data_IF_413007288228
#
_entry.id   IF_413007288228
#
_cell.length_a   1.000
_cell.length_b   1.000
_cell.length_c   1.000
_cell.angle_alpha   90.00
_cell.angle_beta   90.00
_cell.angle_gamma   90.00
#
_symmetry.space_group_name_H-M   'P 1'
#
loop_
_entity.id
_entity.type
_entity.pdbx_description
1 polymer ?
#
# COMPACT_ATOMS: atom_id res chain seq x y z
N UNK A 1 34.44 3.15 21.49
CA UNK A 1 33.59 4.15 21.79
C UNK A 1 33.41 5.12 20.38
N UNK A 2 34.25 5.30 19.05
CA UNK A 2 34.04 6.01 17.97
C UNK A 2 33.23 5.14 17.33
N UNK A 3 32.93 3.61 16.92
CA UNK A 3 31.90 2.77 15.60
C UNK A 3 30.40 3.55 16.66
N UNK A 4 29.85 3.45 17.76
CA UNK A 4 28.56 3.76 18.53
C UNK A 4 27.53 4.97 17.91
N UNK A 5 28.66 5.95 17.97
CA UNK A 5 28.95 7.61 16.75
C UNK A 5 28.70 7.16 15.40
N UNK A 6 29.46 6.52 14.76
CA UNK A 6 29.25 6.32 13.51
C UNK A 6 27.53 5.20 13.14
N UNK A 7 27.29 4.46 13.92
CA UNK A 7 26.10 3.71 13.44
C UNK A 7 24.63 4.65 13.82
N UNK A 8 24.85 5.51 14.91
CA UNK A 8 23.85 6.63 15.36
C UNK A 8 23.67 7.33 14.18
N UNK A 9 24.47 8.11 13.85
CA UNK A 9 24.45 8.94 12.61
C UNK A 9 24.35 8.16 11.11
N UNK A 10 24.62 7.05 10.70
CA UNK A 10 23.64 6.16 10.02
C UNK A 10 22.39 5.79 10.35
N UNK A 11 21.92 5.48 11.55
CA UNK A 11 21.02 5.68 11.93
C UNK A 11 19.82 6.59 11.77
N UNK A 12 20.54 7.76 12.10
CA UNK A 12 19.60 9.09 12.23
C UNK A 12 19.64 9.45 10.72
N UNK A 13 20.66 8.95 10.00
CA UNK A 13 20.65 9.10 8.19
C UNK A 13 19.28 8.45 7.48
N UNK A 14 19.35 7.41 7.68
CA UNK A 14 18.55 6.21 7.34
C UNK A 14 17.32 6.49 7.91
N UNK A 15 16.61 6.54 9.20
CA UNK A 15 15.44 6.97 9.59
C UNK A 15 14.67 8.20 9.82
N UNK A 16 15.61 9.04 9.11
CA UNK A 16 14.85 10.75 8.68
C UNK A 16 15.42 10.71 7.38
N UNK A 17 14.01 10.48 6.47
CA UNK A 17 13.55 11.18 5.26
C UNK A 17 13.54 12.50 5.58
N UNK A 18 15.28 13.62 5.38
CA UNK A 18 14.80 14.54 5.39
C UNK A 18 14.08 14.81 4.12
N UNK A 19 13.20 16.09 4.26
CA UNK A 19 11.84 17.01 3.37
C UNK A 19 12.62 16.90 2.40
N UNK A 20 12.27 16.63 1.04
CA UNK A 20 13.31 17.83 -0.26
C UNK A 20 12.25 18.94 -0.22
N UNK A 21 13.60 19.88 -0.03
CA UNK A 21 13.44 20.90 0.23
C UNK A 21 12.57 21.92 -0.37
N UNK A 22 11.17 21.60 -1.05
CA UNK A 22 10.36 22.60 -1.05
C UNK A 22 9.94 23.11 0.18
N UNK A 23 9.09 24.64 0.47
CA UNK A 23 8.36 24.84 1.43
C UNK A 23 7.17 24.42 1.78
N UNK A 24 6.85 23.41 2.50
CA UNK A 24 5.21 22.48 2.93
C UNK A 24 4.86 23.62 2.70
N UNK A 25 3.67 23.23 2.67
CA UNK A 25 2.17 24.29 3.47
C UNK A 25 2.14 24.20 4.96
N UNK A 26 2.25 25.28 5.46
CA UNK A 26 2.20 25.22 7.22
C UNK A 26 0.97 24.22 7.66
N UNK A 27 1.73 23.29 8.55
CA UNK A 27 0.60 22.24 8.83
C UNK A 27 0.53 20.76 8.18
N UNK A 28 1.43 21.15 6.45
CA UNK A 28 1.14 19.52 5.84
C UNK A 28 2.63 18.70 6.69
N UNK A 29 1.75 17.32 6.46
CA UNK A 29 3.11 16.76 6.85
C UNK A 29 3.76 16.44 5.43
N UNK A 30 4.57 16.68 5.21
CA UNK A 30 5.55 16.01 4.02
C UNK A 30 6.16 14.66 4.11
N UNK A 31 5.38 13.44 3.44
CA UNK A 31 6.12 11.99 3.39
C UNK A 31 5.99 11.53 1.99
N UNK A 32 6.25 10.69 1.50
CA UNK A 32 6.56 9.87 0.33
C UNK A 32 5.27 9.37 0.93
N UNK A 33 5.28 8.38 1.84
CA UNK A 33 3.97 7.47 2.27
C UNK A 33 2.78 8.37 1.71
N UNK A 34 1.88 7.63 1.26
CA UNK A 34 0.41 8.24 0.85
C UNK A 34 -0.22 8.24 2.79
N UNK A 35 0.15 7.32 3.40
CA UNK A 35 -0.52 7.27 4.77
C UNK A 35 0.51 7.90 6.15
N UNK A 36 -0.12 8.37 7.02
CA UNK A 36 0.70 8.90 8.02
C UNK A 36 -0.07 8.91 9.45
N UNK A 37 0.33 8.34 10.25
CA UNK A 37 0.61 8.38 11.37
C UNK A 37 0.93 8.88 12.41
N UNK A 38 0.51 9.89 13.01
CA UNK A 38 1.03 11.05 13.90
C UNK A 38 1.14 10.60 15.51
N UNK A 39 2.43 11.01 15.74
CA UNK A 39 2.19 10.53 17.16
C UNK A 39 2.89 12.39 17.70
N UNK A 40 2.63 12.32 19.24
CA UNK A 40 3.37 13.42 19.93
C UNK A 40 4.03 13.21 20.98
N UNK A 41 4.74 12.06 21.04
CA UNK A 41 5.64 11.66 22.50
C UNK A 41 6.41 12.44 23.17
N UNK A 42 6.40 11.89 24.43
CA UNK A 42 7.66 12.72 25.60
C UNK A 42 8.60 12.29 25.00
N UNK A 43 9.57 12.95 24.35
CA UNK A 43 10.79 12.56 24.26
C UNK A 43 11.95 12.18 25.40
N UNK A 44 11.20 12.76 26.74
CA UNK A 44 12.49 12.64 27.96
C UNK A 44 11.56 11.12 28.59
N UNK A 45 10.49 10.29 27.99
CA UNK A 45 9.88 9.54 28.82
C UNK A 45 10.76 8.17 27.80
N UNK A 46 11.78 7.46 28.50
CA UNK A 46 12.15 6.33 28.03
C UNK A 46 10.48 5.04 27.49
N UNK A 47 9.66 4.92 28.78
CA UNK A 47 8.68 4.17 28.71
C UNK A 47 7.49 4.88 27.74
N UNK A 48 7.41 5.94 27.33
CA UNK A 48 6.12 5.76 26.37
C UNK A 48 7.10 6.24 24.66
N UNK A 49 8.08 6.16 24.64
CA UNK A 49 9.20 5.88 23.41
C UNK A 49 9.01 4.44 23.44
N UNK A 50 9.54 3.66 23.91
CA UNK A 50 9.21 2.32 24.00
C UNK A 50 7.57 1.70 23.61
N UNK A 51 6.86 2.21 24.33
CA UNK A 51 4.86 2.14 24.05
C UNK A 51 4.75 2.53 22.50
N UNK A 52 5.37 3.54 22.20
CA UNK A 52 5.52 4.23 20.74
C UNK A 52 5.70 2.64 19.64
N UNK A 53 7.03 2.39 20.01
CA UNK A 53 7.72 1.43 19.16
C UNK A 53 7.58 0.22 18.98
N UNK A 54 7.31 -0.48 20.45
CA UNK A 54 6.87 -1.93 20.32
C UNK A 54 5.51 -2.11 19.80
N UNK A 55 4.52 -1.09 20.44
CA UNK A 55 3.24 -1.28 20.11
C UNK A 55 2.66 -0.84 18.32
N UNK A 56 3.37 0.64 18.22
CA UNK A 56 2.85 0.63 16.66
C UNK A 56 4.03 0.75 15.44
N UNK A 57 5.63 1.30 15.96
CA UNK A 57 6.19 1.49 14.97
C UNK A 57 6.61 -0.41 14.85
N UNK A 58 6.67 -1.44 15.17
CA UNK A 58 6.78 -3.00 14.47
C UNK A 58 5.60 -3.11 13.73
N UNK A 59 4.58 -2.59 13.77
CA UNK A 59 3.17 -3.10 12.47
C UNK A 59 3.57 -2.33 11.57
N UNK A 60 4.39 -1.03 11.37
CA UNK A 60 4.55 -0.71 10.20
C UNK A 60 6.37 -0.73 9.69
N UNK A 61 6.48 -1.75 10.13
CA UNK A 61 7.79 -2.10 9.10
C UNK A 61 7.60 -2.78 8.04
N UNK A 62 8.36 -2.46 7.44
CA UNK A 62 8.44 -2.78 5.77
C UNK A 62 7.83 -2.49 5.29
N UNK A 63 6.82 -1.62 5.49
CA UNK A 63 5.52 -0.85 4.76
C UNK A 63 5.67 0.50 4.18
N UNK A 64 6.29 0.14 3.36
CA UNK A 64 6.87 1.48 1.92
C UNK A 64 5.88 2.74 2.16
N UNK A 65 4.32 2.40 2.77
CA UNK A 65 2.77 3.22 1.76
C UNK A 65 1.96 3.91 2.95
N UNK A 66 3.42 3.47 4.39
CA UNK A 66 2.97 3.88 5.73
C UNK A 66 4.06 5.16 6.20
N UNK A 67 3.74 5.81 6.70
CA UNK A 67 5.19 6.45 7.49
C UNK A 67 4.54 6.58 8.94
N UNK A 68 5.36 6.65 10.05
CA UNK A 68 5.07 7.24 11.45
C UNK A 68 5.66 8.79 11.26
N UNK A 69 5.00 9.87 11.55
CA UNK A 69 5.26 10.80 11.59
C UNK A 69 5.29 11.51 13.53
N UNK A 70 6.12 11.73 14.18
CA UNK A 70 7.26 12.13 15.61
C UNK A 70 6.87 13.96 15.19
N UNK A 71 5.60 14.47 15.80
CA UNK A 71 5.57 15.97 16.00
C UNK A 71 6.82 16.12 17.18
N UNK A 72 7.48 17.31 17.07
CA UNK A 72 8.14 17.81 17.79
C UNK A 72 7.72 19.50 17.58
N UNK A 73 7.36 19.67 18.91
CA UNK A 73 7.29 21.41 19.29
C UNK A 73 8.55 21.85 19.64
N UNK A 74 9.48 22.93 19.52
CA UNK A 74 10.28 23.92 20.19
C UNK A 74 9.22 24.16 21.19
N UNK A 75 10.24 24.63 22.10
CA UNK A 75 10.05 25.11 23.84
C UNK A 75 9.19 24.13 24.51
N UNK A 76 8.30 23.20 24.02
CA UNK A 76 7.57 21.95 24.85
C UNK A 76 8.82 20.62 24.99
N UNK A 77 9.00 20.57 23.82
CA UNK A 77 9.92 19.63 23.34
C UNK A 77 11.59 19.31 24.07
N UNK A 78 12.27 18.72 24.05
CA UNK A 78 13.95 18.67 24.18
C UNK A 78 14.00 19.39 22.85
N UNK A 79 15.51 19.20 22.51
CA UNK A 79 16.30 19.92 21.65
C UNK A 79 15.87 18.85 19.97
N UNK A 80 15.58 19.03 19.55
CA UNK A 80 15.47 18.31 17.85
C UNK A 80 16.32 17.26 17.86
N UNK A 81 18.00 17.27 18.00
CA UNK A 81 19.01 16.65 17.88
C UNK A 81 18.86 15.89 19.67
N UNK A 82 18.46 15.87 20.60
CA UNK A 82 18.15 15.49 21.56
C UNK A 82 17.24 14.09 21.45
N UNK A 83 15.90 14.64 20.89
CA UNK A 83 14.73 14.02 20.38
C UNK A 83 15.04 12.79 19.61
N UNK A 84 15.52 13.51 18.53
CA UNK A 84 16.33 12.19 17.51
C UNK A 84 17.13 11.15 18.28
N UNK A 85 18.00 12.06 18.97
CA UNK A 85 18.50 10.45 19.34
C UNK A 85 18.07 9.63 20.38
N UNK A 86 16.74 10.36 21.38
CA UNK A 86 16.31 9.58 22.34
C UNK A 86 15.48 8.21 21.44
N UNK A 87 14.71 8.64 20.00
CA UNK A 87 14.06 8.43 19.11
C UNK A 87 14.93 7.11 18.58
N UNK A 88 16.09 7.22 18.23
CA UNK A 88 16.93 6.03 17.30
C UNK A 88 17.14 5.39 18.64
N UNK A 89 17.56 5.33 19.88
CA UNK A 89 17.85 4.95 20.80
C UNK A 89 16.35 3.77 21.08
N UNK A 90 15.43 4.24 21.24
CA UNK A 90 14.16 3.74 21.70
C UNK A 90 13.58 2.92 20.52
N UNK A 91 14.29 3.39 19.04
CA UNK A 91 13.38 2.37 17.86
C UNK A 91 14.53 1.04 17.68
N UNK A 92 16.22 1.35 18.22
CA UNK A 92 16.89 0.63 17.75
C UNK A 92 16.65 -0.66 18.81
N UNK A 93 16.00 -0.52 20.07
CA UNK A 93 15.83 -1.56 21.33
C UNK A 93 14.28 -2.26 20.89
N UNK A 94 13.38 -1.29 20.27
CA UNK A 94 12.22 -2.09 19.90
C UNK A 94 11.70 -3.00 18.80
N UNK A 95 13.05 -2.32 17.54
CA UNK A 95 12.98 -2.89 16.74
C UNK A 95 14.23 -3.76 15.67
N UNK A 96 15.15 -3.59 16.09
CA UNK A 96 16.60 -3.76 16.07
C UNK A 96 17.18 -3.11 14.75
N UNK A 97 17.37 -3.18 13.39
CA UNK A 97 18.11 -2.43 12.67
C UNK A 97 17.62 -1.36 11.81
N UNK A 98 17.56 -0.23 11.82
CA UNK A 98 17.02 0.66 11.07
C UNK A 98 16.34 -0.01 9.38
N UNK A 99 14.80 -0.21 9.64
CA UNK A 99 15.00 -0.20 7.24
C UNK A 99 14.49 0.64 7.00
N UNK A 100 14.79 1.45 6.12
CA UNK A 100 13.97 2.62 5.24
C UNK A 100 12.63 2.85 5.52
N UNK A 101 12.40 4.04 5.59
CA UNK A 101 11.20 4.65 5.06
C UNK A 101 9.78 4.67 5.99
N UNK A 102 10.09 4.15 7.58
CA UNK A 102 8.71 4.32 8.43
C UNK A 102 8.93 5.78 9.27
N UNK A 103 9.98 6.02 9.69
CA UNK A 103 9.52 7.03 10.44
C UNK A 103 10.02 8.60 9.60
N UNK A 104 9.54 9.41 9.98
CA UNK A 104 9.43 11.30 9.71
C UNK A 104 9.20 12.22 11.09
N UNK A 105 10.02 13.25 11.07
CA UNK A 105 10.03 14.02 12.25
C UNK A 105 9.36 15.01 11.71
N UNK A 106 8.21 15.76 12.10
CA UNK A 106 7.59 17.13 11.70
C UNK A 106 8.00 18.41 12.71
N UNK A 107 9.00 18.84 12.47
CA UNK A 107 9.47 20.07 13.10
C UNK A 107 8.83 21.33 12.93
N UNK A 108 7.98 21.62 12.38
CA UNK A 108 7.34 22.79 12.15
C UNK A 108 6.22 23.02 13.15
N UNK A 109 6.74 24.03 14.39
CA UNK A 109 6.23 24.29 15.34
C UNK A 109 4.60 25.32 14.60
N UNK A 110 3.78 24.46 15.08
CA UNK A 110 2.12 24.38 14.74
C UNK A 110 1.93 25.60 16.17
N UNK A 111 1.22 25.98 15.80
CA UNK A 111 0.38 27.21 16.59
C UNK A 111 -1.00 26.64 16.68
N UNK A 112 -1.76 26.96 18.13
CA UNK A 112 -3.28 25.86 17.67
C UNK A 112 -4.18 26.21 16.51
N UNK A 113 -4.28 27.23 15.80
CA UNK A 113 -4.52 27.13 14.31
C UNK A 113 -4.53 25.73 13.17
N UNK A 114 -2.75 25.69 13.32
CA UNK A 114 -2.35 24.70 12.54
C UNK A 114 -2.39 23.51 13.18
N UNK A 115 -2.56 22.82 14.61
CA UNK A 115 -3.03 21.72 15.31
C UNK A 115 -4.24 21.03 14.19
N UNK A 116 -5.30 21.34 13.56
CA UNK A 116 -6.48 20.94 12.95
C UNK A 116 -5.83 20.35 11.50
N UNK A 117 -4.84 21.42 10.77
CA UNK A 117 -4.26 21.38 9.52
C UNK A 117 -3.50 19.99 9.35
N UNK A 118 -2.90 20.00 10.78
CA UNK A 118 -1.85 18.85 11.00
C UNK A 118 -2.46 17.13 10.67
N UNK A 119 -3.46 17.76 11.83
CA UNK A 119 -4.76 16.50 11.63
C UNK A 119 -5.06 15.81 10.80
N UNK A 120 -5.37 16.87 9.60
CA UNK A 120 -5.86 16.73 8.27
C UNK A 120 -5.04 16.42 7.41
N UNK A 121 -3.72 16.19 7.85
CA UNK A 121 -2.55 15.71 7.20
C UNK A 121 -2.67 14.03 7.34
N UNK A 122 -3.12 13.56 8.80
CA UNK A 122 -2.85 12.83 9.42
C UNK A 122 -3.96 11.51 9.11
N UNK A 123 -4.00 10.06 9.17
CA UNK A 123 -4.52 9.28 8.88
C UNK A 123 -5.49 9.12 10.08
N UNK A 124 -4.48 9.04 11.31
CA UNK A 124 -4.55 8.55 12.91
C UNK A 124 -3.73 9.86 13.57
N UNK A 125 -3.94 9.61 14.71
CA UNK A 125 -2.98 10.08 15.71
C UNK A 125 -2.96 9.10 17.22
N UNK A 126 -1.76 9.11 16.98
CA UNK A 126 -1.35 8.10 18.55
C UNK A 126 -1.78 9.13 19.63
N UNK A 127 -2.96 8.60 20.66
CA UNK A 127 -2.82 8.70 21.89
C UNK A 127 -2.11 8.08 23.19
N UNK A 128 -0.73 8.65 23.21
CA UNK A 128 0.09 8.31 23.88
C UNK A 128 -0.30 8.68 25.10
N UNK A 129 0.54 8.38 26.76
CA UNK A 129 0.24 8.51 28.14
C UNK A 129 0.52 9.74 28.49
N UNK A 130 1.66 10.64 28.18
CA UNK A 130 1.44 12.04 27.87
C UNK A 130 0.36 13.34 27.73
N UNK A 131 0.04 12.32 26.67
CA UNK A 131 -1.62 13.19 26.09
C UNK A 131 -2.80 12.89 27.43
N UNK A 132 -2.74 12.25 28.31
CA UNK A 132 -3.78 11.95 28.64
C UNK A 132 -3.29 12.49 30.23
N UNK A 133 -2.25 12.87 30.35
CA UNK A 133 -1.85 13.37 32.22
C UNK A 133 -2.08 14.59 32.24
N UNK A 134 -2.30 15.54 30.55
CA UNK A 134 -2.73 16.77 30.91
C UNK A 134 -1.65 17.87 29.52
N UNK A 135 -2.03 19.22 29.45
CA UNK A 135 -1.07 20.27 28.67
C UNK A 135 -1.36 20.31 27.76
N UNK A 136 -0.31 20.63 26.91
CA UNK A 136 -0.23 20.94 25.45
C UNK A 136 -0.47 19.66 24.65
N UNK A 137 -0.06 18.54 24.58
CA UNK A 137 -0.27 17.44 24.38
C UNK A 137 -1.97 17.10 24.32
N UNK A 138 -2.77 17.16 25.84
CA UNK A 138 -3.70 16.89 25.91
C UNK A 138 -4.68 17.47 24.79
N UNK A 139 -4.46 19.21 24.99
CA UNK A 139 -5.20 19.74 23.93
C UNK A 139 -4.92 19.92 22.44
N UNK A 140 -3.88 19.06 22.07
CA UNK A 140 -3.14 18.63 20.52
C UNK A 140 -4.58 17.40 20.09
N UNK A 141 -4.33 16.77 21.37
CA UNK A 141 -5.17 15.42 20.94
C UNK A 141 -6.83 15.87 21.02
N UNK A 142 -7.20 17.08 21.59
CA UNK A 142 -8.69 17.48 21.73
C UNK A 142 -8.78 18.15 20.29
N UNK A 143 -8.01 18.92 19.94
CA UNK A 143 -8.31 19.92 18.54
C UNK A 143 -7.73 19.35 17.22
N UNK A 144 -7.13 18.28 16.95
CA UNK A 144 -6.39 17.67 15.95
C UNK A 144 -7.82 17.09 14.63
N UNK A 145 -8.36 16.62 15.47
CA UNK A 145 -9.94 16.37 14.37
C UNK A 145 -9.65 15.18 13.60
N UNK A 146 -8.97 14.34 14.08
CA UNK A 146 -8.85 13.46 13.64
C UNK A 146 -8.34 11.78 14.16
N UNK A 147 -8.83 10.82 13.25
CA UNK A 147 -9.00 9.59 14.31
C UNK A 147 -8.08 9.35 15.35
N UNK A 148 -8.13 9.40 16.49
CA UNK A 148 -7.24 8.93 18.05
C UNK A 148 -7.26 7.66 18.18
N UNK A 149 -6.06 6.87 17.84
CA UNK A 149 -5.61 5.72 18.09
C UNK A 149 -5.13 5.35 19.92
N UNK A 150 -6.04 4.82 20.75
CA UNK A 150 -5.66 4.49 22.14
C UNK A 150 -5.19 3.45 22.23
N UNK A 151 -5.14 1.84 21.21
CA UNK A 151 -4.39 0.82 21.47
C UNK A 151 -4.05 0.65 19.90
N UNK A 152 -2.72 -0.01 20.22
CA UNK A 152 -1.81 -0.64 19.17
C UNK A 152 -2.77 -1.04 18.23
N UNK A 153 -3.49 -2.09 18.67
CA UNK A 153 -4.78 -2.98 17.92
C UNK A 153 -5.80 -2.38 17.07
N UNK A 154 -5.88 -1.12 16.88
CA UNK A 154 -6.45 -0.36 16.07
C UNK A 154 -5.92 0.18 14.97
N UNK A 155 -4.42 0.27 14.90
CA UNK A 155 -3.57 0.63 13.73
C UNK A 155 -4.26 -0.62 12.09
N UNK A 156 -3.71 -1.73 12.79
CA UNK A 156 -3.84 -2.59 11.71
C UNK A 156 -5.16 -2.75 10.71
N UNK A 157 -6.60 -2.55 11.45
CA UNK A 157 -8.13 -1.87 10.78
C UNK A 157 -7.59 -1.14 10.06
N UNK A 158 -7.29 0.49 10.66
CA UNK A 158 -7.23 0.95 10.30
C UNK A 158 -6.73 1.40 9.10
N UNK A 159 -5.54 0.45 8.60
CA UNK A 159 -4.80 0.49 7.45
C UNK A 159 -4.96 0.38 6.40
N UNK A 160 -5.72 -1.35 6.98
CA UNK A 160 -6.58 -2.08 6.07
C UNK A 160 -8.01 -0.96 5.85
N UNK A 161 -8.58 -0.60 6.17
CA UNK A 161 -9.43 0.37 6.00
C UNK A 161 -9.33 1.36 4.73
N UNK A 162 -8.38 2.22 5.32
CA UNK A 162 -7.73 3.22 4.52
C UNK A 162 -6.94 2.45 2.99
N UNK A 163 -5.98 1.41 2.91
CA UNK A 163 -5.71 0.87 1.62
C UNK A 163 -6.37 0.63 1.07
N UNK A 164 -7.86 -0.49 1.68
CA UNK A 164 -8.84 -0.97 0.93
C UNK A 164 -9.59 0.09 -0.23
N UNK A 165 -9.56 1.60 0.54
CA UNK A 165 -10.47 2.48 -0.20
C UNK A 165 -9.65 2.98 -1.31
N UNK A 166 -8.33 3.32 -1.27
CA UNK A 166 -7.11 3.48 -2.00
C UNK A 166 -6.89 2.87 -3.39
N UNK A 167 -6.88 1.40 -2.79
CA UNK A 167 -6.53 0.52 -3.74
C UNK A 167 -8.24 0.11 -4.46
N UNK A 168 -9.24 0.57 -3.81
CA UNK A 168 -9.97 0.72 -4.56
C UNK A 168 -10.16 1.28 -5.82
N UNK A 169 -10.05 2.60 -5.31
CA UNK A 169 -9.81 4.15 -6.52
C UNK A 169 -8.76 3.93 -7.07
N UNK A 170 -7.71 3.39 -7.18
CA UNK A 170 -7.02 3.41 -8.26
C UNK A 170 -6.67 1.80 -9.06
N UNK A 171 -7.46 1.15 -8.61
CA UNK A 171 -8.41 -0.22 -9.08
C UNK A 171 -9.25 0.36 -9.97
N UNK A 172 -10.23 0.83 -9.65
CA UNK A 172 -11.39 1.00 -10.31
C UNK A 172 -11.13 1.68 -11.11
N UNK A 173 -10.17 3.21 -11.37
CA UNK A 173 -10.21 3.96 -12.33
C UNK A 173 -9.61 3.83 -13.40
N UNK A 174 -9.10 2.66 -13.73
CA UNK A 174 -8.57 2.22 -15.48
C UNK A 174 -9.87 1.73 -16.17
N UNK A 175 -10.60 0.90 -15.09
CA UNK A 175 -11.98 0.37 -16.04
C UNK A 175 -13.22 1.13 -15.86
N UNK A 176 -13.38 2.34 -15.07
CA UNK A 176 -14.22 3.60 -15.36
C UNK A 176 -13.29 4.50 -16.45
N UNK A 177 -12.02 4.23 -16.50
CA UNK A 177 -11.81 5.42 -18.37
C UNK A 177 -12.05 4.53 -19.32
N UNK A 178 -12.56 3.29 -19.18
CA UNK A 178 -12.68 2.24 -20.51
C UNK A 178 -14.42 2.21 -20.65
N UNK A 179 -14.55 2.87 -19.91
CA UNK A 179 -16.48 3.27 -19.55
C UNK A 179 -16.78 1.96 -19.35
N UNK A 180 -16.39 0.91 -18.41
CA UNK A 180 -16.81 -0.54 -17.79
C UNK A 180 -17.65 0.41 -16.40
N UNK A 181 -18.80 -0.65 -16.09
CA UNK A 181 -19.05 0.06 -14.90
C UNK A 181 -19.67 -1.43 -13.89
N UNK A 182 -19.66 -1.45 -12.68
CA UNK A 182 -19.28 -2.21 -11.97
C UNK A 182 -20.29 -3.16 -11.84
N UNK A 183 -21.31 -3.44 -12.48
CA UNK A 183 -22.04 -4.57 -12.73
C UNK A 183 -22.10 -4.98 -14.23
N UNK A 184 -21.20 -4.73 -15.45
CA UNK A 184 -20.98 -4.86 -16.47
C UNK A 184 -21.33 -6.14 -16.66
N UNK A 185 -20.48 -7.08 -15.91
CA UNK A 185 -20.34 -8.54 -16.24
C UNK A 185 -20.95 -9.19 -14.94
N UNK A 186 -22.58 -8.82 -14.90
CA UNK A 186 -22.79 -9.48 -13.21
C UNK A 186 -23.44 -10.86 -14.14
N UNK A 187 -22.44 -12.17 -13.30
CA UNK A 187 -23.62 -13.23 -13.09
C UNK A 187 -22.08 -14.06 -14.72
N UNK A 188 -21.44 -12.97 -15.21
CA UNK A 188 -20.34 -13.56 -16.13
C UNK A 188 -19.08 -13.89 -15.78
N UNK A 189 -18.42 -15.01 -16.13
CA UNK A 189 -17.11 -15.40 -15.97
C UNK A 189 -15.91 -14.29 -16.40
N UNK A 190 -15.33 -14.26 -15.83
CA UNK A 190 -13.93 -13.31 -16.08
C UNK A 190 -12.87 -13.95 -15.38
N UNK A 191 -11.97 -14.12 -16.63
CA UNK A 191 -10.57 -14.30 -15.70
C UNK A 191 -9.53 -13.46 -15.19
N UNK A 192 -9.01 -13.51 -14.51
CA UNK A 192 -7.71 -12.99 -14.37
C UNK A 192 -6.33 -13.52 -13.78
N UNK A 193 -5.63 -13.10 -15.02
CA UNK A 193 -4.26 -14.30 -15.03
C UNK A 193 -3.13 -13.17 -14.71
N UNK A 194 -2.35 -13.66 -13.60
CA UNK A 194 -1.39 -13.64 -12.40
C UNK A 194 -1.69 -12.19 -12.11
N UNK A 195 -2.48 -12.20 -11.24
CA UNK A 195 -2.96 -10.68 -10.49
C UNK A 195 -2.07 -10.44 -9.65
N UNK A 196 -1.29 -11.69 -9.22
CA UNK A 196 0.05 -11.21 -7.97
C UNK A 196 -0.95 -11.57 -6.84
N UNK A 197 -0.85 -10.78 -6.03
CA UNK A 197 -1.95 -10.61 -4.50
C UNK A 197 -2.53 -10.12 -4.66
N UNK A 198 -3.03 -9.47 -5.56
CA UNK A 198 -4.48 -8.79 -5.88
C UNK A 198 -5.35 -8.62 -6.70
N UNK A 199 -6.29 -8.70 -6.68
CA UNK A 199 -7.40 -9.03 -7.67
C UNK A 199 -7.57 -7.51 -8.24
N UNK A 200 -7.76 -7.95 -10.03
CA UNK A 200 -7.77 -6.12 -10.51
C UNK A 200 -9.64 -6.14 -10.84
N UNK A 201 -9.93 -7.70 -11.19
CA UNK A 201 -11.72 -8.11 -10.93
C UNK A 201 -12.36 -7.09 -10.28
N UNK A 202 -11.75 -6.90 -9.02
CA UNK A 202 -12.19 -6.56 -7.79
C UNK A 202 -13.90 -5.40 -8.36
N UNK A 203 -13.06 -4.44 -9.06
CA UNK A 203 -14.23 -3.46 -9.72
C UNK A 203 -15.34 -4.29 -10.32
N UNK A 204 -15.63 -5.42 -10.75
CA UNK A 204 -16.81 -6.16 -11.44
C UNK A 204 -17.65 -7.03 -10.30
N UNK A 205 -18.26 -6.13 -9.87
CA UNK A 205 -19.64 -6.99 -8.92
C UNK A 205 -20.48 -7.41 -9.45
N UNK A 206 -20.35 -8.70 -8.56
CA UNK A 206 -21.16 -10.20 -8.96
C UNK A 206 -20.76 -10.59 -10.20
N UNK A 207 -19.77 -10.44 -10.60
CA UNK A 207 -18.68 -11.41 -11.60
C UNK A 207 -18.29 -13.03 -10.98
N UNK A 208 -18.76 -13.89 -12.17
CA UNK A 208 -17.73 -15.19 -11.53
C UNK A 208 -16.12 -14.74 -11.81
N UNK A 209 -15.45 -14.98 -11.14
CA UNK A 209 -13.47 -14.56 -11.02
C UNK A 209 -12.91 -16.14 -10.80
N UNK A 210 -12.56 -16.06 -11.88
CA UNK A 210 -11.51 -17.16 -11.94
C UNK A 210 -10.26 -16.76 -12.11
N UNK A 211 -9.46 -16.77 -11.24
CA UNK A 211 -8.24 -16.05 -10.77
C UNK A 211 -6.78 -17.90 -11.58
N UNK A 212 -5.85 -17.07 -12.05
CA UNK A 212 -4.78 -17.95 -12.45
C UNK A 212 -3.43 -17.16 -11.93
N UNK A 213 -2.94 -17.36 -10.86
CA UNK A 213 -1.84 -17.21 -10.20
C UNK A 213 -0.98 -18.28 -9.70
N UNK A 214 0.04 -18.79 -10.60
CA UNK A 214 1.38 -19.57 -9.70
C UNK A 214 2.01 -19.31 -8.70
N UNK A 215 1.64 -18.37 -7.98
CA UNK A 215 1.98 -18.22 -6.75
C UNK A 215 1.00 -18.13 -5.62
N UNK A 216 -0.14 -18.25 -6.16
CA UNK A 216 -1.62 -18.27 -5.28
C UNK A 216 -1.38 -18.96 -3.82
N UNK A 217 -0.40 -19.88 -3.50
CA UNK A 217 -0.55 -20.83 -2.27
C UNK A 217 0.72 -20.28 -1.42
N UNK A 218 1.67 -19.38 -1.91
CA UNK A 218 2.88 -18.62 -1.45
C UNK A 218 1.81 -17.22 -1.00
N UNK A 219 1.28 -16.60 -1.28
CA UNK A 219 -0.01 -15.90 -1.36
C UNK A 219 -0.62 -15.89 -0.38
N UNK A 220 -0.95 -17.03 -0.23
CA UNK A 220 -2.52 -17.40 1.20
C UNK A 220 -1.31 -17.46 2.27
N UNK A 221 -0.28 -18.05 2.17
CA UNK A 221 0.43 -18.73 3.26
C UNK A 221 1.14 -17.60 3.82
N UNK A 222 1.88 -16.54 3.60
CA UNK A 222 2.80 -15.58 3.74
C UNK A 222 2.18 -13.77 3.08
N UNK A 223 0.74 -13.75 2.82
CA UNK A 223 0.58 -12.76 2.36
C UNK A 223 -1.03 -12.21 2.97
N UNK A 224 -1.25 -12.13 4.08
CA UNK A 224 -2.63 -11.78 4.56
C UNK A 224 -3.44 -10.54 4.29
N UNK A 225 -2.65 -9.59 3.70
CA UNK A 225 -3.61 -8.66 3.12
C UNK A 225 -3.89 -9.67 1.46
N UNK A 226 -3.49 -10.13 0.81
CA UNK A 226 -3.76 -11.03 -0.28
C UNK A 226 -5.03 -10.88 0.00
N UNK A 227 -6.01 -10.88 -1.30
CA UNK A 227 -7.64 -10.95 -1.59
C UNK A 227 -8.22 -11.53 -2.93
N UNK A 228 -7.12 -13.05 -3.28
CA UNK A 228 -7.15 -14.00 -4.22
C UNK A 228 -7.93 -14.81 -3.44
N UNK A 229 -8.73 -14.92 -2.05
CA UNK A 229 -9.56 -16.06 -1.97
C UNK A 229 -11.02 -15.67 -1.88
N UNK A 230 -11.15 -14.24 -2.56
CA UNK A 230 -12.38 -13.47 -2.74
C UNK A 230 -12.69 -14.15 -4.37
N UNK A 231 -11.65 -14.59 -5.29
CA UNK A 231 -12.32 -14.99 -6.26
C UNK A 231 -13.13 -16.38 -6.43
N UNK A 232 -14.04 -16.40 -7.17
CA UNK A 232 -14.72 -18.09 -6.66
C UNK A 232 -14.06 -19.15 -6.95
N UNK A 233 -12.81 -19.18 -7.84
CA UNK A 233 -11.83 -20.26 -7.52
C UNK A 233 -10.58 -19.48 -8.08
N UNK A 234 -9.63 -20.28 -7.60
CA UNK A 234 -7.90 -19.82 -7.49
C UNK A 234 -7.67 -21.34 -8.25
N UNK A 235 -6.58 -20.94 -9.37
CA UNK A 235 -5.78 -22.02 -9.84
C UNK A 235 -4.29 -21.57 -9.50
N UNK A 236 -3.48 -22.21 -8.80
CA UNK A 236 -2.24 -22.47 -8.44
C UNK A 236 -1.43 -23.07 -9.41
N UNK A 237 -1.63 -22.71 -10.81
CA UNK A 237 -0.82 -22.67 -12.41
C UNK A 237 -0.29 -22.03 -13.12
N UNK A 238 0.93 -22.36 -14.25
CA UNK A 238 1.23 -21.43 -14.75
C UNK A 238 -0.08 -20.97 -15.86
N UNK A 239 0.53 -19.33 -16.08
CA UNK A 239 -0.29 -18.35 -17.09
C UNK A 239 -0.19 -19.26 -18.45
N UNK A 240 1.19 -19.81 -18.63
CA UNK A 240 1.00 -20.51 -20.36
C UNK A 240 0.45 -21.79 -20.36
N UNK A 241 -0.19 -22.41 -19.36
CA UNK A 241 -1.04 -23.49 -19.30
C UNK A 241 -2.26 -23.47 -19.23
N UNK A 242 -2.73 -24.30 -20.00
CA UNK A 242 -4.59 -23.93 -20.14
C UNK A 242 -4.88 -25.07 -19.71
N UNK A 243 -6.06 -24.06 -18.67
CA UNK A 243 -7.18 -24.79 -17.31
C UNK A 243 -8.38 -25.31 -18.54
N UNK A 244 -8.38 -26.66 -18.48
CA UNK A 244 -9.36 -27.18 -19.02
C UNK A 244 -11.02 -26.68 -18.32
N UNK A 245 -10.96 -26.57 -17.40
CA UNK A 245 -12.44 -26.50 -16.79
C UNK A 245 -12.60 -25.15 -16.89
N UNK A 246 -11.95 -24.03 -17.14
CA UNK A 246 -12.58 -22.63 -17.34
C UNK A 246 -13.02 -22.34 -19.03
N UNK A 247 -12.77 -23.56 -19.94
CA UNK A 247 -13.44 -23.61 -21.05
C UNK A 247 -12.84 -22.41 -22.16
N UNK A 248 -14.10 -21.98 -22.81
CA UNK A 248 -14.23 -20.83 -23.86
C UNK A 248 -15.41 -19.70 -23.39
N UNK A 249 -15.30 -19.23 -22.15
CA UNK A 249 -16.69 -18.70 -21.53
C UNK A 249 -16.31 -17.90 -20.95
N UNK A 250 -15.03 -17.05 -20.72
CA UNK A 250 -14.94 -15.56 -20.43
C UNK A 250 -15.55 -14.92 -20.83
N UNK A 251 -16.13 -13.79 -20.60
CA UNK A 251 -16.43 -12.50 -21.15
C UNK A 251 -15.50 -11.45 -21.19
N UNK A 252 -14.95 -11.47 -20.22
CA UNK A 252 -13.52 -10.59 -20.60
C UNK A 252 -12.15 -11.29 -19.08
N UNK A 253 -10.81 -11.13 -20.07
CA UNK A 253 -9.90 -12.04 -19.60
C UNK A 253 -8.83 -10.76 -19.51
N UNK A 254 -7.79 -10.80 -18.22
CA UNK A 254 -7.18 -9.29 -17.54
C UNK A 254 -6.07 -10.45 -17.72
N UNK A 255 -4.84 -9.77 -18.45
CA UNK A 255 -3.12 -10.31 -18.01
C UNK A 255 -2.59 -9.21 -17.81
N UNK A 256 -2.51 -9.06 -16.30
CA UNK A 256 -1.38 -7.96 -15.82
C UNK A 256 -0.01 -7.82 -15.93
N UNK A 257 0.58 -7.66 -14.77
CA UNK A 257 2.19 -7.41 -15.12
C UNK A 257 2.94 -9.01 -14.88
N UNK A 258 2.05 -9.59 -14.73
CA UNK A 258 2.96 -11.17 -15.03
C UNK A 258 3.89 -11.52 -16.22
N UNK A 259 3.33 -10.84 -17.63
CA UNK A 259 4.40 -10.85 -18.99
C UNK A 259 5.25 -10.72 -18.36
N UNK A 260 6.10 -9.82 -17.78
CA UNK A 260 7.66 -9.54 -17.35
C UNK A 260 8.26 -10.50 -16.83
N UNK A 261 7.85 -11.55 -16.35
CA UNK A 261 8.00 -12.60 -15.10
C UNK A 261 8.09 -14.04 -15.93
N UNK A 262 7.19 -14.05 -16.84
CA UNK A 262 7.16 -15.37 -17.63
C UNK A 262 8.31 -15.97 -18.86
N UNK A 263 8.13 -16.67 -18.68
CA UNK A 263 9.40 -17.37 -20.03
C UNK A 263 9.02 -16.93 -21.51
N UNK A 264 7.63 -17.30 -21.39
CA UNK A 264 6.67 -17.28 -22.93
C UNK A 264 5.50 -16.19 -22.71
N UNK A 265 5.60 -14.83 -23.19
CA UNK A 265 5.02 -13.51 -22.90
C UNK A 265 3.86 -14.11 -23.93
N UNK A 266 4.20 -14.89 -25.45
CA UNK A 266 3.56 -14.97 -26.22
C UNK A 266 2.39 -16.22 -25.91
N UNK A 267 2.53 -17.12 -25.11
CA UNK A 267 2.01 -18.26 -25.51
C UNK A 267 1.38 -18.24 -23.97
N UNK A 268 1.63 -17.23 -23.27
CA UNK A 268 0.92 -16.71 -21.68
C UNK A 268 -0.46 -16.20 -22.44
N UNK A 269 -0.03 -15.18 -23.38
CA UNK A 269 -1.39 -14.47 -24.47
C UNK A 269 -2.45 -15.28 -25.09
N UNK A 270 -1.65 -16.10 -26.12
CA UNK A 270 -2.48 -17.07 -26.79
C UNK A 270 -3.55 -18.17 -25.68
N UNK A 271 -3.13 -18.47 -24.65
CA UNK A 271 -3.30 -19.36 -23.70
C UNK A 271 -4.76 -18.52 -22.58
N UNK A 272 -4.20 -17.17 -22.76
CA UNK A 272 -5.45 -16.27 -21.91
C UNK A 272 -6.64 -16.26 -23.05
N UNK A 273 -5.90 -15.62 -24.48
CA UNK A 273 -7.33 -15.18 -25.20
C UNK A 273 -8.18 -17.00 -25.46
N UNK A 274 -7.49 -17.92 -25.30
CA UNK A 274 -8.27 -19.18 -25.32
C UNK A 274 -9.49 -19.50 -24.47
N UNK A 275 -9.47 -18.84 -23.05
CA UNK A 275 -10.56 -18.41 -22.08
C UNK A 275 -11.57 -18.02 -23.21
N UNK A 276 -11.39 -17.12 -23.93
CA UNK A 276 -12.63 -15.65 -24.57
C UNK A 276 -13.56 -16.82 -24.78
N UNK A 277 -14.89 -16.39 -24.51
CA UNK A 277 -15.90 -16.50 -25.26
C UNK A 277 -16.38 -16.07 -26.53
N UNK A 278 -17.32 -15.95 -27.43
CA UNK A 278 -17.59 -14.95 -28.94
C UNK A 278 -17.90 -14.03 -28.48
N UNK A 279 -17.66 -12.96 -28.81
CA UNK A 279 -17.32 -11.27 -28.41
C UNK A 279 -16.69 -10.92 -27.06
N UNK A 280 -15.94 -11.76 -26.41
CA UNK A 280 -15.34 -11.39 -25.12
C UNK A 280 -14.48 -10.58 -25.38
N UNK A 281 -13.67 -10.27 -24.62
CA UNK A 281 -12.41 -9.04 -24.46
C UNK A 281 -11.27 -9.93 -24.16
N UNK A 282 -10.01 -8.91 -24.09
CA UNK A 282 -8.78 -9.73 -23.90
C UNK A 282 -8.44 -8.31 -23.36
N UNK A 283 -8.06 -7.78 -22.07
CA UNK A 283 -7.50 -7.01 -21.66
C UNK A 283 -5.84 -6.69 -21.20
N UNK A 284 -5.16 -6.27 -22.10
CA UNK A 284 -3.44 -6.51 -21.54
C UNK A 284 -3.03 -5.22 -20.56
N UNK A 285 -3.05 -5.46 -19.45
CA UNK A 285 -1.99 -4.09 -18.60
C UNK A 285 -0.60 -4.26 -19.42
N UNK A 286 -0.54 -2.49 -19.55
CA UNK A 286 0.96 -2.60 -20.50
C UNK A 286 2.10 -2.59 -19.39
N UNK A 287 3.17 -3.26 -19.54
CA UNK A 287 4.18 -2.79 -18.99
C UNK A 287 5.51 -2.14 -20.08
N UNK A 288 6.39 -1.61 -19.39
CA UNK A 288 7.38 -0.69 -20.06
C UNK A 288 8.13 -1.72 -21.11
N UNK A 289 8.14 -3.39 -21.27
CA UNK A 289 8.80 -3.92 -22.26
C UNK A 289 8.21 -4.55 -23.09
N UNK A 290 7.02 -4.49 -23.56
CA UNK A 290 5.62 -5.23 -24.58
C UNK A 290 5.48 -4.45 -25.49
N UNK A 291 5.74 -3.18 -26.18
CA UNK A 291 5.73 -2.30 -27.12
C UNK A 291 5.65 -2.78 -28.48
N UNK A 292 7.50 -3.64 -28.69
CA UNK A 292 7.85 -4.60 -29.60
C UNK A 292 7.15 -6.35 -29.37
N UNK A 293 6.65 -6.67 -28.39
CA UNK A 293 6.51 -8.41 -28.34
C UNK A 293 4.85 -8.06 -28.40
N UNK A 294 3.73 -7.38 -27.95
CA UNK A 294 2.79 -7.52 -28.22
C UNK A 294 2.36 -7.38 -29.89
N UNK A 295 2.87 -6.78 -30.43
CA UNK A 295 2.85 -6.61 -32.32
C UNK A 295 3.02 -7.71 -32.96
N UNK A 296 4.33 -8.85 -32.04
CA UNK A 296 4.55 -10.33 -32.69
C UNK A 296 3.76 -11.02 -32.56
N UNK A 297 2.55 -11.10 -31.42
CA UNK A 297 1.66 -12.24 -30.60
C UNK A 297 0.57 -12.28 -32.12
N UNK A 298 0.57 -13.32 -32.53
CA UNK A 298 -0.26 -13.68 -33.72
C UNK A 298 -2.12 -14.38 -32.44
N UNK A 299 -2.27 -12.94 -32.44
CA UNK A 299 -4.06 -13.09 -31.88
C UNK A 299 -5.00 -13.38 -33.33
N UNK A 300 -4.37 -13.72 -34.49
CA UNK A 300 -5.54 -14.37 -35.27
C UNK A 300 -6.50 -15.38 -34.83
N UNK A 301 -6.07 -15.96 -33.85
CA UNK A 301 -7.42 -17.30 -33.76
C UNK A 301 -8.52 -16.35 -32.75
N UNK A 302 -8.00 -15.32 -32.48
CA UNK A 302 -9.34 -14.27 -31.72
C UNK A 302 -9.73 -13.37 -32.22
N UNK A 303 -9.28 -12.92 -33.03
CA UNK A 303 -9.68 -11.99 -33.85
C UNK A 303 -11.22 -11.67 -34.84
N UNK A 304 -11.52 -13.04 -35.09
CA UNK A 304 -12.45 -12.67 -35.39
C UNK A 304 -13.96 -12.99 -34.88
N UNK A 305 -13.84 -12.69 -33.56
CA UNK A 305 -14.30 -12.71 -32.38
C UNK A 305 -14.30 -11.14 -31.25
N UNK A 306 -13.27 -11.02 -30.87
CA UNK A 306 -12.99 -10.83 -29.52
C UNK A 306 -12.21 -9.46 -30.07
N UNK A 307 -12.15 -8.76 -29.05
CA UNK A 307 -11.65 -7.16 -28.75
C UNK A 307 -9.99 -7.22 -28.10
N UNK A 308 -9.22 -6.66 -28.23
CA UNK A 308 -7.63 -6.44 -27.47
C UNK A 308 -8.14 -5.13 -26.79
N UNK A 309 -8.19 -4.74 -25.93
CA UNK A 309 -7.60 -3.40 -25.14
C UNK A 309 -6.24 -3.40 -24.30
N UNK A 310 -5.03 -2.77 -24.17
CA UNK A 310 -4.20 -2.45 -23.84
C UNK A 310 -4.57 -1.18 -22.69
N UNK A 311 -4.60 -1.33 -21.46
CA UNK A 311 -3.92 -0.28 -20.85
C UNK A 311 -2.80 -0.24 -20.24
N UNK A 312 -2.44 1.73 -20.52
CA UNK A 312 -1.00 2.55 -20.15
C UNK A 312 -0.60 2.06 -18.66
#
# INVERSE_FOLDING_TARGET
MMEATSDLARMVDAVLERPASGAAAPGMIESAAPYRVLAWPDYRSERELRELFDGYAQQLLGQGDVSLCLLQVPGVDPRLEDAIEATARAWKQAVGSPTAGCLHFVDDAPGVASWTALGRSAHAVVALESARSGGARRSFLQTVGTRVLRHPAQLQPLLNTVRSADREARSNAPWSELGYTPWLFEGATIVDVAPGPQLRTHYFESAVVEVIEPRAELFSEHCRWSDLGRAHRVWSRSPSERIAEIGDQACLVIVGDALESVDDPSRTLATAASYLAPGGELVVKKSRWLDSQIASVDLTPVRSSASLTVLA
#
